data_IF_396242056756
#
_entry.id   IF_396242056756
#
_cell.length_a   1.000
_cell.length_b   1.000
_cell.length_c   1.000
_cell.angle_alpha   90.00
_cell.angle_beta   90.00
_cell.angle_gamma   90.00
#
_symmetry.space_group_name_H-M   'P 1'
#
loop_
_entity.id
_entity.type
_entity.pdbx_description
1 polymer ?
#
# COMPACT_ATOMS: atom_id res chain seq x y z
N UNK A 1 -11.41 -10.93 0.20
CA UNK A 1 -11.55 -9.38 0.24
C UNK A 1 -10.11 -8.99 0.70
N UNK A 2 -9.75 -8.68 0.70
CA UNK A 2 -8.77 -7.48 1.24
C UNK A 2 -9.11 -7.00 2.62
N UNK A 3 -8.12 -7.03 3.78
CA UNK A 3 -8.41 -6.73 5.26
C UNK A 3 -8.00 -5.49 5.24
N UNK A 4 -8.42 -4.13 5.73
CA UNK A 4 -7.79 -3.17 6.05
C UNK A 4 -8.12 -2.55 7.49
N UNK A 5 -6.46 -2.20 8.23
CA UNK A 5 -6.62 -1.54 9.51
C UNK A 5 -6.27 -0.72 9.47
N UNK A 6 -7.28 0.38 10.25
CA UNK A 6 -6.26 2.17 10.35
C UNK A 6 -5.85 2.64 12.19
N UNK A 7 -4.62 3.04 12.00
CA UNK A 7 -3.91 3.33 13.41
C UNK A 7 -3.90 4.91 13.32
N UNK A 8 -4.23 5.53 14.25
CA UNK A 8 -3.57 6.92 14.65
C UNK A 8 -2.66 7.40 14.71
N UNK A 9 -1.88 7.72 14.48
CA UNK A 9 -0.56 8.08 14.91
C UNK A 9 -0.53 9.92 15.39
N UNK A 10 0.65 10.22 16.30
CA UNK A 10 0.47 11.16 16.50
C UNK A 10 1.30 12.52 15.24
N UNK A 11 2.07 11.82 14.20
CA UNK A 11 1.97 12.62 13.32
C UNK A 11 0.84 12.25 11.19
N UNK A 12 -0.06 11.52 11.91
CA UNK A 12 -1.06 11.63 10.75
C UNK A 12 -1.60 9.92 10.83
N UNK A 13 -1.49 8.82 10.32
CA UNK A 13 -3.06 8.09 9.88
C UNK A 13 -1.81 6.76 9.72
N UNK A 14 -2.02 5.36 9.96
CA UNK A 14 -1.28 4.38 9.43
C UNK A 14 -2.01 3.30 8.87
N UNK A 15 -1.89 2.53 7.95
CA UNK A 15 -3.26 1.97 7.28
C UNK A 15 -2.31 -0.05 7.35
N UNK A 16 -2.97 -0.54 7.21
CA UNK A 16 -2.20 -1.80 6.89
C UNK A 16 -3.24 -2.97 6.21
N UNK A 17 -3.22 -3.35 4.81
CA UNK A 17 -3.59 -3.75 4.10
C UNK A 17 -3.38 -5.32 3.92
N UNK A 18 -3.91 -6.49 4.14
CA UNK A 18 -3.64 -7.41 3.97
C UNK A 18 -4.57 -8.39 3.03
N UNK A 19 -3.73 -9.14 1.75
CA UNK A 19 -4.48 -9.61 0.79
C UNK A 19 -3.77 -10.98 0.19
N UNK A 20 -3.97 -11.89 0.36
CA UNK A 20 -3.50 -12.94 -0.55
C UNK A 20 -2.11 -13.50 -0.12
N UNK A 21 -2.40 -13.53 1.16
CA UNK A 21 -1.00 -14.36 2.47
C UNK A 21 -0.03 -12.72 1.89
N UNK A 22 0.01 -12.08 1.85
CA UNK A 22 0.73 -10.63 1.55
C UNK A 22 0.47 -9.59 2.57
N UNK A 23 1.10 -9.10 3.32
CA UNK A 23 0.35 -7.77 3.72
C UNK A 23 1.40 -5.87 3.40
N UNK A 24 0.93 -5.33 3.81
CA UNK A 24 1.72 -3.78 3.34
C UNK A 24 1.08 -2.60 4.16
N UNK A 25 1.86 -1.74 4.66
CA UNK A 25 1.66 -1.25 5.00
C UNK A 25 1.61 0.70 4.54
N UNK A 26 0.82 1.84 4.88
CA UNK A 26 0.89 3.46 4.50
C UNK A 26 0.43 3.83 4.95
N UNK A 27 0.96 4.97 4.91
CA UNK A 27 1.12 6.03 6.37
C UNK A 27 0.60 7.76 5.08
N UNK A 28 0.35 8.11 6.10
CA UNK A 28 -0.18 9.97 5.51
C UNK A 28 -0.56 10.55 6.20
N UNK A 29 -0.88 11.94 6.15
CA UNK A 29 -2.05 13.14 6.60
C UNK A 29 -3.27 12.68 6.91
N UNK A 30 -3.82 11.83 5.88
CA UNK A 30 -5.14 11.40 5.74
C UNK A 30 -5.56 10.14 6.01
N UNK A 31 -6.55 9.40 5.97
CA UNK A 31 -6.86 7.87 6.19
C UNK A 31 -6.89 7.62 4.85
N UNK A 32 -6.88 8.78 3.78
CA UNK A 32 -7.55 8.02 1.80
C UNK A 32 -5.80 8.17 2.01
N UNK A 33 -4.80 9.02 2.12
CA UNK A 33 -3.22 8.68 1.84
C UNK A 33 -2.79 7.32 2.34
N UNK A 34 -2.96 7.44 3.36
CA UNK A 34 -2.41 6.16 4.53
C UNK A 34 -2.88 4.71 3.38
N UNK A 35 -4.55 4.97 3.43
CA UNK A 35 -5.08 3.61 2.86
C UNK A 35 -4.35 3.57 0.92
N UNK A 36 -4.42 4.59 0.22
CA UNK A 36 -3.67 4.49 -0.74
C UNK A 36 -2.56 4.15 -0.87
N UNK A 37 -1.46 4.43 -0.27
CA UNK A 37 -0.22 4.04 -0.01
C UNK A 37 -0.42 2.64 0.24
N UNK A 38 -0.69 1.99 1.52
CA UNK A 38 -0.61 0.62 1.71
C UNK A 38 -1.53 -0.24 0.31
N UNK A 39 -1.77 0.04 -0.24
CA UNK A 39 -2.59 -0.83 -1.37
C UNK A 39 -1.38 -0.76 -2.39
N UNK A 40 -1.38 0.83 -2.88
CA UNK A 40 -0.09 0.48 -3.71
C UNK A 40 1.29 0.10 -3.11
N UNK A 41 1.55 -0.36 -2.15
CA UNK A 41 2.70 -1.08 -1.39
C UNK A 41 2.22 -2.55 -1.68
N UNK A 42 1.20 -2.85 -1.60
CA UNK A 42 0.80 -4.46 -2.14
C UNK A 42 0.27 -4.87 -3.01
N UNK A 43 0.32 -4.14 -4.17
CA UNK A 43 0.19 -4.25 -5.41
C UNK A 43 1.70 -4.44 -6.12
N UNK A 44 2.21 -3.75 -5.47
CA UNK A 44 4.06 -4.09 -5.33
C UNK A 44 4.64 -5.04 -5.21
N UNK A 45 4.07 -5.42 -4.44
CA UNK A 45 4.61 -6.76 -3.58
C UNK A 45 3.81 -8.08 -4.25
N UNK A 46 2.71 -8.10 -4.43
CA UNK A 46 1.78 -8.99 -5.37
C UNK A 46 2.65 -8.96 -6.84
N UNK A 47 2.68 -7.40 -7.29
CA UNK A 47 3.41 -8.15 -8.90
C UNK A 47 4.70 -8.36 -8.56
N UNK A 48 5.96 -8.10 -7.83
CA UNK A 48 6.91 -8.41 -7.22
C UNK A 48 7.02 -10.38 -7.39
N UNK A 49 6.17 -10.72 -6.20
CA UNK A 49 5.69 -12.18 -6.73
C UNK A 49 5.04 -12.94 -7.23
N UNK A 50 4.29 -12.10 -8.10
CA UNK A 50 4.06 -12.84 -9.72
C UNK A 50 4.67 -12.91 -11.06
N UNK A 51 5.50 -11.81 -10.73
CA UNK A 51 6.46 -11.24 -12.07
C UNK A 51 7.79 -11.03 -11.47
N UNK A 52 8.39 -12.39 -12.12
CA UNK A 52 10.37 -12.31 -12.60
C UNK A 52 10.26 -11.17 -14.04
N UNK A 53 8.70 -10.87 -14.42
CA UNK A 53 8.34 -9.91 -15.64
C UNK A 53 7.42 -8.87 -15.49
N UNK A 54 8.05 -7.34 -15.68
CA UNK A 54 7.52 -6.34 -16.01
C UNK A 54 7.60 -5.26 -14.86
N UNK A 55 8.77 -4.51 -15.05
CA UNK A 55 9.11 -3.16 -15.08
C UNK A 55 7.77 -2.43 -14.88
N UNK A 56 6.85 -1.79 -14.22
CA UNK A 56 5.80 -0.23 -13.95
C UNK A 56 6.65 0.87 -14.03
N UNK A 57 6.93 1.98 -15.04
CA UNK A 57 7.56 2.58 -15.21
C UNK A 57 7.72 3.90 -13.79
N UNK A 58 8.56 4.41 -13.30
CA UNK A 58 8.34 5.72 -13.00
C UNK A 58 7.37 6.75 -12.97
N UNK A 59 6.63 7.55 -11.78
CA UNK A 59 6.18 8.64 -11.20
C UNK A 59 5.16 9.24 -12.73
N UNK A 60 4.33 9.11 -12.03
CA UNK A 60 3.08 10.26 -12.29
C UNK A 60 3.66 11.54 -12.20
N UNK A 61 4.08 12.14 -13.33
CA UNK A 61 4.72 13.71 -12.64
C UNK A 61 3.81 14.84 -12.32
N UNK A 62 4.54 16.03 -11.93
CA UNK A 62 3.94 17.10 -11.77
C UNK A 62 4.13 17.78 -12.98
#
# INVERSE_FOLDING_TARGET
MPVYEFEVLPTGFRCTVQAMGLSAIGEGQSKKEAKAGAARRLFERISSNLNFQGKMPKSFGR
#
